data_IF_908428028322
#
_entry.id   IF_908428028322
#
_cell.length_a   1.000
_cell.length_b   1.000
_cell.length_c   1.000
_cell.angle_alpha   90.00
_cell.angle_beta   90.00
_cell.angle_gamma   90.00
#
_symmetry.space_group_name_H-M   'P 1'
#
loop_
_entity.id
_entity.type
_entity.pdbx_description
1 polymer ?
#
# COMPACT_ATOMS: atom_id res chain seq x y z
N UNK A 1 -11.55 0.50 -26.91
CA UNK A 1 -10.65 0.18 -26.33
C UNK A 1 -10.95 -0.93 -25.70
N UNK A 2 -10.95 -2.05 -25.31
CA UNK A 2 -11.36 -2.88 -24.54
C UNK A 2 -10.19 -2.60 -23.33
N UNK A 3 -11.27 -2.37 -22.28
CA UNK A 3 -10.45 -2.87 -21.21
C UNK A 3 -9.60 -3.95 -20.55
N UNK A 4 -8.17 -4.40 -20.77
CA UNK A 4 -7.21 -5.05 -20.33
C UNK A 4 -6.96 -4.89 -18.46
N UNK A 5 -7.94 -5.85 -18.31
CA UNK A 5 -7.84 -5.96 -16.58
C UNK A 5 -6.46 -5.96 -15.80
N UNK A 6 -5.71 -7.19 -16.97
CA UNK A 6 -3.91 -7.77 -16.40
C UNK A 6 -3.07 -6.07 -16.61
N UNK A 7 -3.25 -5.45 -18.05
CA UNK A 7 -2.83 -4.80 -17.84
C UNK A 7 -2.24 -3.62 -17.09
N UNK A 8 -0.66 -3.88 -16.65
CA UNK A 8 -0.15 -2.77 -15.75
C UNK A 8 0.05 -0.83 -15.84
N UNK A 9 -0.55 -0.73 -17.11
CA UNK A 9 -0.70 0.72 -17.68
C UNK A 9 -1.19 1.55 -16.95
N UNK A 10 -0.89 2.99 -16.09
CA UNK A 10 -2.05 3.12 -15.78
C UNK A 10 -3.00 3.92 -16.39
N UNK A 11 -4.36 4.33 -15.65
CA UNK A 11 -5.42 4.23 -16.45
C UNK A 11 -5.94 5.63 -16.35
N UNK A 12 -4.79 6.81 -15.40
CA UNK A 12 -5.42 8.12 -15.33
C UNK A 12 -4.16 9.22 -15.82
N UNK A 13 -2.95 8.57 -16.57
CA UNK A 13 -1.88 9.14 -17.35
C UNK A 13 -1.82 8.54 -18.04
N UNK A 14 -1.22 9.38 -19.45
CA UNK A 14 -1.04 8.78 -20.78
C UNK A 14 0.65 8.24 -20.46
N UNK A 15 1.14 7.64 -21.01
CA UNK A 15 2.16 6.80 -21.37
C UNK A 15 3.49 7.78 -21.70
N UNK A 16 2.93 8.90 -22.62
CA UNK A 16 3.56 9.60 -23.03
C UNK A 16 4.23 10.71 -22.19
N UNK A 17 2.78 11.18 -20.98
CA UNK A 17 3.32 11.71 -20.01
C UNK A 17 4.30 11.69 -19.29
N UNK A 18 5.07 10.40 -19.15
CA UNK A 18 5.91 10.18 -18.14
C UNK A 18 7.26 9.97 -18.71
N UNK A 19 8.51 9.99 -17.99
CA UNK A 19 9.59 10.06 -18.26
C UNK A 19 10.12 8.88 -18.29
N UNK A 20 10.89 8.22 -18.91
CA UNK A 20 11.14 6.73 -19.30
C UNK A 20 11.50 6.13 -17.51
N UNK A 21 12.05 6.68 -16.98
CA UNK A 21 11.99 6.30 -15.32
C UNK A 21 10.84 6.23 -14.98
N UNK A 22 9.97 6.59 -14.63
CA UNK A 22 8.69 6.68 -14.11
C UNK A 22 7.52 5.49 -15.07
N UNK A 23 7.88 5.86 -16.22
CA UNK A 23 6.85 4.70 -17.05
C UNK A 23 7.30 3.13 -16.47
N UNK A 24 9.34 3.10 -16.58
CA UNK A 24 9.53 1.74 -16.30
C UNK A 24 9.17 1.40 -14.62
N UNK A 25 9.12 2.94 -13.31
CA UNK A 25 8.77 2.18 -12.53
C UNK A 25 7.15 1.49 -12.49
N UNK A 26 6.18 1.98 -13.18
CA UNK A 26 5.01 2.01 -12.92
C UNK A 26 4.64 0.58 -13.84
N UNK A 27 5.21 0.23 -14.82
CA UNK A 27 5.13 -1.14 -15.90
C UNK A 27 5.68 -1.96 -16.32
N UNK A 28 7.27 -1.53 -15.23
CA UNK A 28 7.82 -2.90 -15.63
C UNK A 28 8.87 -3.38 -14.55
N UNK A 29 8.79 -2.17 -13.66
CA UNK A 29 9.57 -2.74 -12.06
C UNK A 29 8.87 -3.57 -11.05
N UNK A 30 9.24 -4.74 -10.98
CA UNK A 30 9.54 -5.65 -10.21
C UNK A 30 8.51 -5.24 -8.67
N UNK A 31 9.49 -4.49 -8.31
CA UNK A 31 9.31 -3.86 -7.03
C UNK A 31 8.54 -2.56 -6.28
N UNK A 32 8.47 -1.64 -7.39
CA UNK A 32 7.81 -0.44 -7.36
C UNK A 32 6.26 -0.67 -7.09
N UNK A 33 5.25 0.30 -6.05
CA UNK A 33 4.54 0.58 -5.93
C UNK A 33 4.23 1.92 -5.39
N UNK A 34 3.30 2.53 -6.28
CA UNK A 34 2.53 3.70 -5.67
C UNK A 34 2.55 4.26 -3.86
N UNK A 35 2.03 3.37 -3.32
CA UNK A 35 1.09 3.02 -2.19
C UNK A 35 2.27 3.78 -0.97
N UNK A 36 3.35 3.54 -0.78
CA UNK A 36 4.45 4.06 0.22
C UNK A 36 4.50 5.53 0.04
N UNK A 37 4.58 6.37 -1.32
CA UNK A 37 4.22 7.61 -1.02
C UNK A 37 3.29 8.19 -0.90
N UNK A 38 1.86 7.85 -1.09
CA UNK A 38 0.70 8.59 -1.30
C UNK A 38 -0.48 7.88 0.35
N UNK A 39 -0.01 6.81 1.04
CA UNK A 39 -0.71 5.87 1.53
C UNK A 39 -0.40 5.27 2.81
N UNK A 40 -1.00 5.09 4.11
CA UNK A 40 -1.04 4.29 5.13
C UNK A 40 -2.14 3.50 5.43
N UNK A 41 -2.33 2.64 5.75
CA UNK A 41 -2.81 1.54 6.31
C UNK A 41 -3.07 1.33 7.73
N UNK A 42 -4.71 2.00 8.33
CA UNK A 42 -4.42 2.27 10.25
C UNK A 42 -5.28 1.36 10.57
N UNK A 43 -5.07 0.16 11.28
CA UNK A 43 -6.28 -0.99 11.55
C UNK A 43 -6.85 -0.77 13.10
N UNK A 44 -7.82 -0.68 13.30
CA UNK A 44 -8.84 -0.08 15.11
C UNK A 44 -7.73 -0.18 15.87
N UNK A 45 -7.16 -1.33 16.25
CA UNK A 45 -6.07 -1.62 16.94
C UNK A 45 -5.24 -0.59 17.11
N UNK A 46 -4.87 -0.01 16.02
CA UNK A 46 -3.80 1.38 16.00
C UNK A 46 -2.46 0.73 15.01
N UNK A 47 -2.31 -0.53 14.86
CA UNK A 47 -1.55 -0.80 14.71
C UNK A 47 -1.74 -0.47 12.79
N UNK A 48 -0.46 0.08 12.34
CA UNK A 48 -0.30 0.71 10.92
C UNK A 48 0.65 -0.11 10.33
N UNK A 49 -0.03 -0.43 8.78
CA UNK A 49 1.15 -0.84 7.94
C UNK A 49 1.07 -0.08 6.59
N UNK A 50 2.32 -0.79 6.04
CA UNK A 50 2.24 0.23 4.73
C UNK A 50 1.36 -0.04 3.53
N UNK A 51 0.46 -1.18 3.41
CA UNK A 51 -0.71 -0.97 2.64
C UNK A 51 -1.76 -2.04 3.35
N UNK A 52 -2.72 -2.59 2.77
CA UNK A 52 -3.93 -3.39 2.98
C UNK A 52 -3.51 -4.64 2.92
N UNK A 53 -2.88 -4.75 2.08
CA UNK A 53 -1.90 -6.34 1.69
C UNK A 53 -0.76 -6.48 2.20
N UNK A 54 -0.31 -5.65 2.91
CA UNK A 54 0.98 -6.54 3.96
C UNK A 54 1.06 -7.41 4.22
N UNK A 55 2.58 -7.89 4.57
CA UNK A 55 2.21 -9.20 5.14
C UNK A 55 2.52 -9.15 6.54
N UNK A 56 1.73 -9.90 7.43
CA UNK A 56 1.33 -9.52 9.06
C UNK A 56 2.42 -10.36 9.79
N UNK A 57 3.33 -10.87 9.33
CA UNK A 57 4.48 -11.74 9.52
C UNK A 57 6.07 -11.15 9.83
N UNK A 58 5.61 -9.49 9.33
CA UNK A 58 6.65 -8.70 9.38
C UNK A 58 6.59 -7.70 10.53
N UNK A 59 5.24 -7.28 10.95
CA UNK A 59 4.81 -6.93 11.99
C UNK A 59 4.56 -5.32 11.33
N UNK A 60 3.47 -4.66 12.15
CA UNK A 60 3.29 -3.01 11.57
C UNK A 60 4.96 -2.06 11.60
N UNK A 61 4.66 -1.23 10.90
CA UNK A 61 5.26 0.02 11.11
C UNK A 61 5.25 0.88 12.32
N UNK A 62 4.44 1.12 12.92
CA UNK A 62 4.44 1.00 14.03
C UNK A 62 2.97 1.07 14.50
N UNK A 63 2.21 2.49 14.87
CA UNK A 63 1.22 2.26 15.85
C UNK A 63 0.32 3.49 15.88
N UNK A 64 -0.56 3.94 15.47
CA UNK A 64 -1.25 5.33 15.81
C UNK A 64 -1.37 5.88 16.92
N UNK A 65 -1.88 4.98 18.09
CA UNK A 65 -1.56 5.05 19.66
C UNK A 65 -0.22 5.43 20.56
N UNK A 66 1.08 5.26 19.75
CA UNK A 66 2.17 6.29 20.52
C UNK A 66 2.95 7.23 19.32
N UNK A 67 2.36 7.09 17.80
CA UNK A 67 2.83 8.09 16.70
C UNK A 67 1.66 8.70 15.92
N UNK A 68 2.13 9.92 15.57
CA UNK A 68 1.47 10.59 14.47
C UNK A 68 1.38 10.08 13.29
N UNK A 69 0.87 9.93 12.45
CA UNK A 69 0.45 9.63 11.19
C UNK A 69 2.30 9.73 10.28
N UNK A 70 2.82 11.63 10.49
CA UNK A 70 3.84 11.82 9.96
C UNK A 70 5.27 11.48 10.51
N UNK A 71 5.14 10.76 11.82
CA UNK A 71 6.37 9.65 12.33
C UNK A 71 6.60 8.03 11.89
N UNK A 72 4.89 7.98 11.35
CA UNK A 72 4.57 6.63 11.20
C UNK A 72 5.26 6.17 9.58
N UNK A 73 4.83 7.43 8.99
CA UNK A 73 5.57 7.57 7.28
C UNK A 73 6.95 7.51 6.87
N UNK A 74 7.98 8.40 8.40
CA UNK A 74 9.07 8.67 8.52
C UNK A 74 9.68 7.23 9.17
N UNK A 75 8.79 6.23 10.17
CA UNK A 75 9.66 5.28 10.31
C UNK A 75 10.77 4.08 9.51
N UNK A 76 11.26 3.67 10.04
CA UNK A 76 12.40 3.26 9.59
C UNK A 76 12.29 2.54 8.68
N UNK A 77 11.33 1.34 8.69
CA UNK A 77 10.26 0.38 8.14
C UNK A 77 9.96 0.73 6.88
N UNK A 78 9.12 1.77 6.82
CA UNK A 78 8.59 2.79 5.89
C UNK A 78 9.62 3.34 4.91
N UNK A 79 10.74 3.75 5.68
CA UNK A 79 12.00 4.34 4.71
C UNK A 79 12.83 3.33 3.69
N UNK A 80 13.35 2.39 4.45
CA UNK A 80 13.39 0.83 3.97
C UNK A 80 13.23 0.21 3.00
N UNK A 81 11.43 0.21 2.78
CA UNK A 81 10.65 -0.18 2.24
C UNK A 81 10.49 0.54 0.54
N UNK A 82 10.46 1.98 0.59
CA UNK A 82 10.50 2.97 -0.28
C UNK A 82 12.52 2.91 -0.88
N UNK A 83 13.28 2.57 -0.03
CA UNK A 83 14.91 2.31 -0.41
C UNK A 83 14.61 1.36 -1.31
N UNK A 84 14.07 0.24 -0.94
CA UNK A 84 14.24 -0.94 -1.67
C UNK A 84 13.21 -1.42 -2.98
N UNK A 85 12.13 -0.63 -3.01
CA UNK A 85 11.40 -0.06 -4.08
C UNK A 85 12.13 0.35 -5.25
N UNK A 86 13.06 1.83 -4.83
CA UNK A 86 13.36 2.65 -5.79
C UNK A 86 15.18 1.80 -5.83
N UNK A 87 15.31 0.96 -4.97
CA UNK A 87 16.29 -0.17 -5.59
C UNK A 87 16.33 -1.42 -6.30
N UNK A 88 15.12 -1.84 -6.52
CA UNK A 88 14.78 -2.94 -7.19
C UNK A 88 15.00 -4.02 -6.07
N UNK A 89 15.19 -4.00 -4.63
CA UNK A 89 15.34 -5.25 -3.78
C UNK A 89 13.71 -5.68 -3.39
N UNK A 90 13.33 -7.08 -3.42
CA UNK A 90 12.36 -7.12 -2.70
C UNK A 90 12.65 -6.65 -1.04
N UNK A 91 11.21 -6.56 -0.56
CA UNK A 91 10.80 -6.40 0.96
C UNK A 91 9.92 -7.08 1.06
N UNK A 92 10.07 -7.52 2.38
CA UNK A 92 9.05 -8.75 3.01
C UNK A 92 7.75 -8.10 2.91
N UNK A 93 7.40 -7.26 3.37
CA UNK A 93 5.82 -6.32 3.37
C UNK A 93 5.02 -6.15 1.98
N UNK A 94 5.86 -6.82 1.07
CA UNK A 94 5.49 -7.14 -0.35
C UNK A 94 4.82 -8.88 -0.74
N UNK A 95 5.85 -9.48 -0.12
CA UNK A 95 5.50 -10.74 -0.15
C UNK A 95 4.45 -11.01 -1.40
N UNK A 96 3.05 -10.75 -0.08
CA UNK A 96 1.84 -11.36 -1.11
C UNK A 96 1.63 -10.57 -2.38
N UNK A 97 2.40 -9.76 -2.30
CA UNK A 97 2.04 -9.39 -3.92
C UNK A 97 3.20 -10.17 -5.02
N UNK A 98 4.41 -9.80 -4.54
CA UNK A 98 5.36 -11.21 -4.89
C UNK A 98 5.28 -12.35 -5.70
N UNK A 99 4.49 -13.20 -4.59
CA UNK A 99 3.74 -14.67 -4.65
C UNK A 99 2.31 -14.45 -5.71
N UNK A 100 1.97 -13.43 -5.87
CA UNK A 100 0.50 -13.37 -6.89
C UNK A 100 1.06 -12.92 -8.14
N UNK A 101 2.14 -12.28 -8.05
CA UNK A 101 2.81 -12.28 -9.95
C UNK A 101 3.57 -13.29 -10.28
N UNK A 102 4.50 -13.74 -8.84
CA UNK A 102 4.98 -15.00 -9.72
C UNK A 102 4.09 -16.52 -9.71
N UNK A 103 2.60 -16.32 -9.51
CA UNK A 103 1.43 -17.25 -10.08
C UNK A 103 0.99 -16.53 -11.06
N UNK A 104 1.14 -15.62 -11.89
CA UNK A 104 0.66 -15.15 -13.15
C UNK A 104 -0.68 -14.03 -12.86
N UNK A 105 -0.97 -13.86 -11.46
CA UNK A 105 -1.74 -12.86 -11.06
C UNK A 105 -1.85 -11.56 -11.03
N UNK A 106 -2.58 -10.71 -11.75
CA UNK A 106 -2.18 -9.05 -11.27
C UNK A 106 -2.50 -9.17 -9.77
N UNK A 107 -1.22 -8.57 -8.97
CA UNK A 107 -1.35 -8.15 -7.83
C UNK A 107 -1.91 -6.60 -7.03
N UNK A 108 -2.19 -6.67 -5.64
CA UNK A 108 -2.19 -5.37 -5.11
C UNK A 108 -1.11 -3.93 -5.40
N UNK A 109 -0.13 -4.21 -5.72
CA UNK A 109 0.86 -3.50 -6.23
C UNK A 109 0.99 -2.82 -7.58
N UNK A 110 0.91 -4.13 -8.21
CA UNK A 110 0.25 -3.71 -10.29
C UNK A 110 -1.34 -3.06 -10.05
N UNK A 111 -2.22 -2.89 -9.11
CA UNK A 111 -3.04 -2.39 -8.86
C UNK A 111 -2.83 -0.90 -8.33
N UNK A 112 -1.69 -0.79 -7.40
CA UNK A 112 -1.70 0.41 -7.04
C UNK A 112 -1.13 1.48 -8.01
N UNK A 113 -0.24 0.61 -8.49
CA UNK A 113 0.40 1.81 -9.64
C UNK A 113 -0.92 1.87 -11.40
N UNK A 114 -1.25 0.94 -11.47
CA UNK A 114 -2.42 1.10 -12.31
C UNK A 114 -3.48 2.06 -12.39
N UNK A 115 -3.76 2.45 -11.33
CA UNK A 115 -5.15 3.65 -10.47
C UNK A 115 -4.27 4.49 -9.41
N UNK A 116 -3.30 4.78 -9.27
CA UNK A 116 -2.40 5.80 -8.60
C UNK A 116 -0.99 6.18 -9.69
N UNK A 117 -0.91 5.53 -10.27
CA UNK A 117 0.04 6.05 -11.35
C UNK A 117 0.44 7.29 -11.67
N UNK A 118 -0.72 8.12 -12.18
CA UNK A 118 -0.87 9.63 -12.06
C UNK A 118 -0.21 10.66 -11.06
N UNK A 119 -0.23 9.81 -9.69
CA UNK A 119 0.20 10.61 -8.80
C UNK A 119 2.03 10.73 -8.26
N UNK A 120 2.25 10.03 -9.45
CA UNK A 120 3.93 10.16 -9.49
C UNK A 120 4.79 10.86 -9.44
N UNK A 121 3.56 12.28 -10.52
CA UNK A 121 4.51 13.51 -10.87
C UNK A 121 3.54 14.47 -9.58
N UNK A 122 2.87 14.23 -8.35
CA UNK A 122 2.29 14.92 -7.19
C UNK A 122 3.71 14.60 -5.87
N UNK A 123 4.41 13.49 -6.44
CA UNK A 123 5.30 12.98 -5.02
C UNK A 123 6.82 13.31 -5.30
N UNK A 124 8.24 13.07 -4.62
CA UNK A 124 9.42 13.21 -5.04
C UNK A 124 9.64 11.48 -4.43
N UNK A 125 10.60 11.03 -5.34
CA UNK A 125 10.90 9.71 -5.27
C UNK A 125 12.00 9.61 -5.04
N UNK A 126 11.81 9.47 -3.43
CA UNK A 126 12.98 9.72 -2.18
C UNK A 126 12.28 8.50 -0.72
N UNK A 127 13.38 7.90 -0.48
CA UNK A 127 13.28 6.95 0.63
C UNK A 127 12.68 7.87 1.88
N UNK A 128 13.15 9.13 1.70
CA UNK A 128 12.43 10.30 2.82
C UNK A 128 11.22 11.39 2.56
N UNK A 129 10.36 10.82 1.85
CA UNK A 129 9.64 12.19 1.03
C UNK A 129 8.87 13.03 1.86
N UNK A 130 8.53 14.08 1.95
CA UNK A 130 7.53 15.01 2.39
C UNK A 130 6.30 14.08 3.06
N UNK A 131 5.69 14.27 4.44
CA UNK A 131 4.36 13.44 4.44
C UNK A 131 3.39 14.19 3.76
N UNK A 132 2.79 13.31 2.97
CA UNK A 132 1.53 13.90 1.86
C UNK A 132 0.74 12.48 1.40
N UNK A 133 -0.33 12.46 2.48
CA UNK A 133 -0.83 11.24 2.00
C UNK A 133 -2.20 11.81 1.55
N UNK A 134 -2.14 10.96 0.04
CA UNK A 134 -3.26 11.48 -1.02
C UNK A 134 -4.67 9.97 -1.04
N UNK A 135 -4.15 9.04 -0.74
CA UNK A 135 -5.27 7.58 -0.24
C UNK A 135 -5.63 7.30 0.97
N UNK A 136 -6.16 7.36 1.38
CA UNK A 136 -6.29 7.22 3.01
C UNK A 136 -7.63 5.74 3.02
N UNK A 137 -7.04 4.47 3.37
CA UNK A 137 -7.44 3.85 4.18
C UNK A 137 -7.21 3.34 5.73
N UNK A 138 -8.37 4.29 6.32
CA UNK A 138 -8.09 4.65 7.83
C UNK A 138 -9.34 4.11 8.83
N UNK A 139 -8.89 2.61 9.80
CA UNK A 139 -10.61 2.13 9.97
C UNK A 139 -9.89 2.29 11.96
N UNK A 140 -10.88 4.16 12.17
CA UNK A 140 -11.33 4.55 13.41
C UNK A 140 -11.84 3.31 14.88
N UNK A 141 -12.93 2.83 14.21
CA UNK A 141 -13.14 1.56 15.21
C UNK A 141 -13.56 0.53 14.26
N UNK A 142 -13.59 -0.58 16.10
CA UNK A 142 -14.13 -1.45 15.36
C UNK A 142 -15.48 -1.94 15.37
N UNK A 143 -15.93 -0.82 15.91
CA UNK A 143 -17.27 -1.02 16.56
C UNK A 143 -17.91 -1.03 15.02
N UNK A 144 -18.96 -2.12 14.61
CA UNK A 144 -19.73 -2.71 13.67
C UNK A 144 -20.95 -3.22 13.79
N UNK A 145 -22.17 -2.26 13.78
CA UNK A 145 -23.61 -3.01 14.30
C UNK A 145 -24.05 -4.08 13.28
N UNK A 146 -23.29 -4.66 12.30
CA UNK A 146 -23.63 -5.52 11.29
C UNK A 146 -22.84 -6.65 11.76
N UNK A 147 -22.30 -6.90 13.12
CA UNK A 147 -21.51 -8.24 13.61
C UNK A 147 -21.01 -9.45 13.11
N UNK A 148 -20.10 -9.09 11.63
CA UNK A 148 -20.13 -10.08 10.57
C UNK A 148 -18.86 -10.94 11.16
N UNK A 149 -19.30 -12.41 11.74
CA UNK A 149 -18.25 -13.48 11.92
C UNK A 149 -16.86 -13.50 10.85
N UNK A 150 -17.21 -13.16 9.56
CA UNK A 150 -16.10 -13.09 8.90
C UNK A 150 -15.10 -11.72 8.80
N UNK A 151 -15.53 -10.60 9.39
CA UNK A 151 -14.23 -9.35 9.93
C UNK A 151 -13.31 -9.76 11.11
N UNK A 152 -13.75 -11.29 11.52
CA UNK A 152 -13.23 -11.38 13.04
C UNK A 152 -13.82 -9.79 14.12
N UNK A 153 -13.12 -9.80 15.27
CA UNK A 153 -13.42 -9.34 16.55
C UNK A 153 -11.97 -7.95 16.33
N UNK A 154 -11.35 -7.79 15.71
CA UNK A 154 -10.39 -6.79 15.41
C UNK A 154 -11.47 -5.99 14.68
N UNK A 155 -11.79 -6.06 13.52
CA UNK A 155 -12.87 -5.68 12.62
C UNK A 155 -14.17 -5.74 12.80
N UNK A 156 -14.89 -6.38 13.86
CA UNK A 156 -16.36 -6.40 14.04
C UNK A 156 -16.50 -6.74 15.68
N UNK A 157 -16.62 -5.71 16.96
CA UNK A 157 -16.59 -6.19 17.68
C UNK A 157 -18.12 -6.68 18.56
N UNK A 158 -19.06 -6.37 17.82
CA UNK A 158 -20.36 -6.35 18.66
C UNK A 158 -20.24 -8.20 18.53
N UNK A 159 -20.11 -9.15 17.95
CA UNK A 159 -20.26 -10.51 17.89
C UNK A 159 -19.45 -11.19 18.32
N UNK A 160 -18.26 -10.58 19.16
CA UNK A 160 -17.26 -11.07 19.96
C UNK A 160 -17.92 -11.71 21.10
N UNK A 161 -19.15 -11.02 21.93
CA UNK A 161 -19.81 -11.38 23.00
C UNK A 161 -20.64 -12.86 22.62
N UNK A 162 -20.58 -13.63 21.30
CA UNK A 162 -21.39 -14.70 20.80
C UNK A 162 -20.20 -15.53 20.61
N UNK A 163 -18.88 -15.46 21.28
CA UNK A 163 -17.61 -16.52 21.39
C UNK A 163 -17.68 -16.86 22.85
#
# INVERSE_FOLDING_TARGET
>A
MSYDYNSTDPIKIGLDELTEQEKHLLTQSKTFCMYPWIHLHAYPTGETWPCCHAEMAVGPVGTTKQNSLAELWHSERMNQLRTDMLTGVENNYCTRCYEQESSGFFSGRQSSNKHHGHKIKDVILTDRPEFHMSYWDIRFSNLCNLSCRSCGHIFSSSWFKDQ
#
